data_IF_266299660261
#
_entry.id   IF_266299660261
#
_cell.length_a   1.000
_cell.length_b   1.000
_cell.length_c   1.000
_cell.angle_alpha   90.00
_cell.angle_beta   90.00
_cell.angle_gamma   90.00
#
_symmetry.space_group_name_H-M   'P 1'
#
loop_
_entity.id
_entity.type
_entity.pdbx_description
1 polymer ?
#
# COMPACT_ATOMS: atom_id res chain seq x y z
N UNK A 1 5.58 -21.47 -6.90
CA UNK A 1 5.54 -20.01 -7.19
C UNK A 1 6.59 -19.58 -7.78
N UNK A 2 6.51 -18.71 -8.81
CA UNK A 2 7.80 -18.48 -9.63
C UNK A 2 8.00 -17.17 -8.69
N UNK A 3 9.24 -16.71 -8.46
CA UNK A 3 9.55 -15.31 -7.77
C UNK A 3 9.83 -14.32 -8.73
N UNK A 4 9.00 -13.32 -9.06
CA UNK A 4 9.00 -12.21 -9.84
C UNK A 4 10.24 -11.00 -8.95
N UNK A 5 10.74 -10.34 -9.75
CA UNK A 5 11.86 -9.25 -9.05
C UNK A 5 11.29 -8.16 -9.02
N UNK A 6 11.28 -7.73 -8.06
CA UNK A 6 10.68 -6.24 -7.56
C UNK A 6 11.43 -5.39 -7.37
N UNK A 7 11.99 -4.20 -7.86
CA UNK A 7 13.42 -3.54 -7.72
C UNK A 7 12.91 -2.44 -6.90
N UNK A 8 13.25 -2.14 -5.76
CA UNK A 8 12.86 -1.34 -4.42
C UNK A 8 14.15 -0.48 -4.27
N UNK A 9 13.37 1.02 -4.60
CA UNK A 9 14.71 1.93 -4.18
C UNK A 9 14.83 1.89 -2.61
N UNK A 10 15.68 1.65 -2.13
CA UNK A 10 16.46 2.17 -0.84
C UNK A 10 16.70 3.02 -0.43
N UNK A 11 16.13 3.34 0.65
CA UNK A 11 16.49 4.66 1.62
C UNK A 11 17.63 4.41 3.14
N UNK A 12 18.56 4.31 3.22
CA UNK A 12 19.76 4.13 4.60
C UNK A 12 20.03 5.47 5.25
N UNK A 13 19.51 5.12 6.24
CA UNK A 13 20.20 6.24 7.75
C UNK A 13 19.45 7.87 7.61
N UNK A 14 18.34 7.32 6.82
CA UNK A 14 17.13 8.65 6.69
C UNK A 14 16.00 8.03 6.95
N UNK A 15 15.39 8.97 7.18
CA UNK A 15 13.74 8.97 7.48
C UNK A 15 12.85 9.00 6.74
N UNK A 16 11.88 8.41 6.73
CA UNK A 16 10.72 8.96 5.20
C UNK A 16 10.20 10.75 5.90
N UNK A 17 9.90 11.43 5.26
CA UNK A 17 9.02 12.38 5.33
C UNK A 17 7.86 12.50 5.13
N UNK A 18 7.27 11.67 4.96
CA UNK A 18 5.50 11.73 5.57
C UNK A 18 5.14 10.33 5.82
N UNK A 19 4.49 10.42 6.30
CA UNK A 19 3.38 9.70 7.51
C UNK A 19 2.98 8.41 6.16
N UNK A 20 2.91 7.19 6.62
CA UNK A 20 2.37 6.17 5.96
C UNK A 20 3.16 4.69 5.81
N UNK A 21 2.41 3.87 5.24
CA UNK A 21 3.10 2.54 5.25
C UNK A 21 4.66 2.41 4.11
N UNK A 22 5.16 1.71 4.63
CA UNK A 22 6.62 1.71 3.71
C UNK A 22 7.04 -0.22 3.97
N UNK A 23 7.65 -0.17 2.99
CA UNK A 23 8.65 -1.92 3.32
C UNK A 23 9.98 -1.36 4.07
N UNK A 24 10.18 -1.97 5.06
CA UNK A 24 11.33 -2.14 5.91
C UNK A 24 12.36 -3.63 5.70
N UNK A 25 13.35 -3.14 5.63
CA UNK A 25 14.58 -3.58 6.02
C UNK A 25 14.92 -4.08 7.39
N UNK A 26 14.85 -5.08 7.72
CA UNK A 26 14.59 -5.40 9.10
C UNK A 26 15.90 -6.42 9.60
N UNK A 27 17.06 -6.18 10.50
CA UNK A 27 17.94 -6.46 11.29
C UNK A 27 17.76 -7.56 12.55
N UNK A 28 17.79 -8.22 12.85
CA UNK A 28 17.27 -9.21 13.90
C UNK A 28 18.48 -9.18 14.73
N UNK A 29 18.62 -9.23 15.87
CA UNK A 29 19.62 -9.81 17.08
C UNK A 29 20.11 -11.00 16.86
N UNK A 30 19.85 -11.90 16.22
CA UNK A 30 20.14 -13.44 15.83
C UNK A 30 21.19 -13.06 14.47
N UNK A 31 21.37 -12.30 13.47
CA UNK A 31 22.06 -11.93 12.45
C UNK A 31 21.15 -11.54 10.95
N UNK A 32 19.91 -12.37 11.44
CA UNK A 32 18.96 -12.95 10.41
C UNK A 32 18.26 -10.76 9.46
N UNK A 33 18.36 -11.19 8.60
CA UNK A 33 17.69 -9.58 7.78
C UNK A 33 16.25 -10.92 7.03
N UNK A 34 15.36 -9.77 7.27
CA UNK A 34 13.87 -9.97 6.58
C UNK A 34 13.75 -8.81 5.86
N UNK A 35 12.16 -8.68 5.48
CA UNK A 35 11.51 -7.77 5.06
C UNK A 35 10.16 -7.74 5.49
N UNK A 36 9.61 -6.15 6.05
CA UNK A 36 8.65 -6.73 6.44
C UNK A 36 7.68 -4.64 6.36
N UNK A 37 6.39 -4.65 6.80
CA UNK A 37 5.59 -3.64 6.20
C UNK A 37 5.17 -3.00 7.52
N UNK A 38 6.17 -1.77 8.09
CA UNK A 38 5.47 -0.96 8.86
C UNK A 38 4.98 0.66 8.83
N UNK A 39 4.51 1.25 9.74
CA UNK A 39 3.77 2.36 9.27
C UNK A 39 4.87 3.00 10.16
N UNK A 40 4.92 4.32 9.73
CA UNK A 40 5.90 6.30 10.18
C UNK A 40 4.71 6.80 10.08
N UNK A 41 4.88 7.20 11.72
CA UNK A 41 3.74 8.28 12.15
C UNK A 41 4.60 9.57 12.13
N UNK A 42 5.23 9.49 11.15
CA UNK A 42 6.07 11.20 11.49
C UNK A 42 7.54 10.98 12.45
N UNK A 43 8.08 10.59 13.20
CA UNK A 43 8.84 10.87 13.91
C UNK A 43 9.30 9.28 15.08
N UNK A 44 8.28 8.36 14.35
CA UNK A 44 8.73 7.13 14.98
C UNK A 44 8.02 5.98 14.14
N UNK A 45 9.07 5.02 13.52
CA UNK A 45 8.33 3.29 13.83
C UNK A 45 7.48 2.76 14.30
N UNK A 46 6.16 2.54 13.72
CA UNK A 46 5.08 1.62 14.62
C UNK A 46 5.19 0.52 14.86
N UNK A 47 6.51 0.23 15.55
CA UNK A 47 7.22 -1.20 15.24
C UNK A 47 6.81 -1.69 16.99
N UNK A 48 6.34 -3.08 17.05
CA UNK A 48 6.42 -3.78 18.26
C UNK A 48 7.60 -4.72 18.71
N UNK A 49 8.57 -4.93 17.85
CA UNK A 49 9.45 -5.68 17.69
C UNK A 49 11.23 -5.03 17.87
N UNK A 50 11.72 -5.96 19.00
CA UNK A 50 13.18 -5.34 19.01
C UNK A 50 14.38 -4.95 17.92
N UNK A 51 13.90 -5.60 16.02
CA UNK A 51 14.86 -5.55 15.42
C UNK A 51 14.84 -4.24 14.84
N UNK A 52 16.27 -4.12 14.32
CA UNK A 52 16.76 -2.55 13.96
C UNK A 52 16.18 -2.71 12.18
N UNK A 53 15.93 -1.35 11.93
CA UNK A 53 15.72 -0.64 10.75
C UNK A 53 16.46 -0.68 9.98
N UNK A 54 17.07 -1.28 8.88
CA UNK A 54 18.49 -1.06 8.20
C UNK A 54 17.97 -0.35 7.03
N UNK A 55 16.66 0.09 6.37
CA UNK A 55 16.70 0.40 5.43
C UNK A 55 15.12 0.76 5.36
N UNK A 56 14.64 1.60 3.84
CA UNK A 56 13.47 1.85 3.85
C UNK A 56 12.62 1.57 2.42
N UNK A 57 11.72 1.74 2.30
CA UNK A 57 11.46 1.95 0.16
C UNK A 57 9.92 2.41 -0.26
N UNK A 58 9.54 3.15 -0.23
CA UNK A 58 7.89 4.00 -0.45
C UNK A 58 7.36 2.29 -0.99
N UNK A 59 6.07 2.37 -0.37
CA UNK A 59 5.38 0.77 -1.38
C UNK A 59 4.92 1.24 -2.28
N UNK A 60 4.46 2.88 -1.96
CA UNK A 60 4.13 2.93 -3.52
C UNK A 60 4.73 2.84 -5.03
N UNK A 61 5.79 2.82 -5.02
CA UNK A 61 6.89 2.94 -6.33
C UNK A 61 6.83 1.26 -6.23
N UNK A 62 6.64 -0.03 -5.24
CA UNK A 62 6.54 -1.29 -5.51
C UNK A 62 5.08 -1.18 -6.44
N UNK A 63 4.07 -0.69 -6.00
CA UNK A 63 2.79 -0.99 -6.29
C UNK A 63 2.52 -0.77 -7.49
N UNK A 64 3.26 0.55 -8.19
CA UNK A 64 3.40 1.27 -9.63
C UNK A 64 3.99 -0.08 -10.71
N UNK A 65 4.96 -0.85 -9.84
CA UNK A 65 5.43 -2.40 -10.84
C UNK A 65 4.53 -3.32 -10.82
N UNK A 66 3.06 -3.69 -10.08
CA UNK A 66 2.49 -4.56 -9.75
C UNK A 66 1.06 -4.63 -10.73
N UNK A 67 1.04 -5.34 -11.97
CA UNK A 67 -0.05 -5.49 -12.58
C UNK A 67 -0.80 -6.82 -11.85
N UNK A 68 -1.67 -6.53 -10.66
CA UNK A 68 -2.19 -7.50 -10.07
C UNK A 68 -3.75 -7.42 -10.78
N UNK A 69 -4.32 -6.34 -11.51
CA UNK A 69 -5.74 -5.95 -11.81
C UNK A 69 -6.67 -5.82 -10.96
N UNK A 70 -7.72 -5.98 -11.21
CA UNK A 70 -9.02 -5.98 -9.96
C UNK A 70 -9.60 -6.95 -8.95
N UNK A 71 -9.90 -7.51 -8.13
CA UNK A 71 -10.47 -8.94 -8.29
C UNK A 71 -11.52 -9.08 -8.83
N UNK A 72 -12.09 -10.15 -9.24
CA UNK A 72 -13.39 -10.32 -10.23
C UNK A 72 -14.77 -10.12 -9.34
N UNK A 73 -14.84 -10.29 -8.30
CA UNK A 73 -15.69 -10.79 -7.28
C UNK A 73 -16.75 -8.74 -6.82
N UNK A 74 -15.56 -7.74 -7.21
CA UNK A 74 -15.85 -6.18 -6.71
C UNK A 74 -16.37 -5.86 -7.88
N UNK A 75 -16.48 -6.32 -9.08
CA UNK A 75 -16.84 -6.28 -10.82
C UNK A 75 -18.23 -6.06 -10.87
N UNK A 76 -18.96 -6.58 -9.71
CA UNK A 76 -20.75 -6.48 -9.58
C UNK A 76 -21.04 -5.31 -9.27
N UNK A 77 -20.05 -4.98 -8.30
CA UNK A 77 -20.33 -3.25 -7.57
C UNK A 77 -19.91 -2.09 -8.77
N UNK A 78 -18.92 -2.32 -9.42
CA UNK A 78 -18.64 -1.65 -10.91
C UNK A 78 -20.23 -1.76 -11.52
N UNK A 79 -20.39 -2.56 -12.27
CA UNK A 79 -21.95 -3.02 -13.16
C UNK A 79 -22.95 -2.41 -12.19
N UNK A 80 -23.12 -2.12 -10.91
CA UNK A 80 -24.36 -1.65 -10.58
C UNK A 80 -24.18 -0.20 -9.99
N UNK A 81 -22.90 0.40 -10.16
CA UNK A 81 -22.63 1.41 -9.96
C UNK A 81 -23.13 2.43 -11.76
N UNK A 82 -22.56 1.87 -12.35
CA UNK A 82 -22.70 2.08 -13.70
C UNK A 82 -24.07 1.88 -14.56
N UNK A 83 -25.17 1.51 -13.89
CA UNK A 83 -26.33 1.38 -13.87
C UNK A 83 -26.87 2.70 -12.98
N UNK A 84 -26.79 2.68 -12.00
CA UNK A 84 -27.04 4.14 -11.30
C UNK A 84 -26.63 5.53 -12.14
N UNK A 85 -25.58 5.34 -12.11
CA UNK A 85 -25.37 6.69 -12.95
C UNK A 85 -25.87 6.37 -14.19
N UNK A 86 -26.01 5.62 -14.80
CA UNK A 86 -26.84 5.92 -16.22
C UNK A 86 -28.43 6.41 -15.92
N UNK A 87 -28.52 6.11 -15.18
CA UNK A 87 -30.54 5.53 -14.77
C UNK A 87 -30.38 7.40 -14.04
N UNK A 88 -29.06 8.14 -13.51
CA UNK A 88 -28.97 9.05 -12.87
C UNK A 88 -28.49 10.62 -13.77
N UNK A 89 -28.29 10.53 -15.26
CA UNK A 89 -28.03 11.74 -15.75
C UNK A 89 -26.88 11.71 -15.75
N UNK A 90 -25.34 11.42 -15.23
CA UNK A 90 -24.21 11.85 -15.41
C UNK A 90 -23.98 12.81 -14.39
N UNK A 91 -24.20 13.68 -13.88
CA UNK A 91 -23.97 14.73 -12.92
C UNK A 91 -23.91 14.05 -11.64
N UNK A 92 -22.62 14.46 -11.38
CA UNK A 92 -22.10 13.77 -9.83
C UNK A 92 -21.84 15.27 -9.04
N UNK A 93 -22.12 15.61 -7.73
CA UNK A 93 -21.56 16.69 -7.13
C UNK A 93 -21.03 15.51 -6.42
N UNK A 94 -19.61 16.37 -6.27
CA UNK A 94 -18.87 15.49 -5.22
C UNK A 94 -19.35 15.15 -3.89
N UNK A 95 -20.80 15.55 -3.90
CA UNK A 95 -21.65 15.25 -2.24
C UNK A 95 -21.72 13.80 -2.72
N UNK A 96 -22.31 12.99 -3.63
CA UNK A 96 -23.06 11.85 -4.20
C UNK A 96 -22.10 10.17 -3.74
N UNK A 97 -21.90 10.39 -2.83
CA UNK A 97 -21.55 9.07 -1.63
C UNK A 97 -22.75 8.01 -2.33
N UNK A 98 -22.57 7.27 -3.17
CA UNK A 98 -23.40 5.81 -2.95
C UNK A 98 -23.17 4.69 -1.80
N UNK A 99 -23.53 5.03 -0.82
CA UNK A 99 -23.53 3.60 0.87
C UNK A 99 -24.28 2.69 0.16
N UNK A 100 -23.23 1.85 -0.25
CA UNK A 100 -23.79 -0.06 -0.16
C UNK A 100 -23.88 -0.37 0.77
N UNK A 101 -24.88 -1.15 1.36
CA UNK A 101 -24.87 -2.34 2.20
C UNK A 101 -24.96 -3.57 2.35
#
# INVERSE_FOLDING_TARGET
MSKVKIKATWFEGTEPSEIGVYLVALRHLSGFGSYDYLYWDGKCWLNKTTSDIVGWSPVFDMLTQLDAGWPTGDLETDIEFEKYRKQHGGKFDDDDFIEVE
#
